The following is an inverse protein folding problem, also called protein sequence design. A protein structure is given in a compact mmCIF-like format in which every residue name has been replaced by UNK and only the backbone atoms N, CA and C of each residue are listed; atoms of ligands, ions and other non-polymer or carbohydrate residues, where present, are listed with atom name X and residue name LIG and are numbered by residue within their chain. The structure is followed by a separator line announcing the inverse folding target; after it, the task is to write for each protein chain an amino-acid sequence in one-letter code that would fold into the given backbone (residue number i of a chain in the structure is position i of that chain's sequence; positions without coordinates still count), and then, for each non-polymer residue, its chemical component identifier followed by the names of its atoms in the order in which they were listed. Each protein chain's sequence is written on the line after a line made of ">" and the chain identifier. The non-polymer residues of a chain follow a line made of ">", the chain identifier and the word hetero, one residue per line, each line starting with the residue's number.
data_IF_723509374166
#
_entry.id   IF_723509374166
#
_cell.length_a   1.000
_cell.length_b   1.000
_cell.length_c   1.000
_cell.angle_alpha   90.00
_cell.angle_beta   90.00
_cell.angle_gamma   90.00
#
_symmetry.space_group_name_H-M   'P 1'
#
loop_
_entity.id
_entity.type
_entity.pdbx_description
1 polymer ?
#
# COMPACT_ATOMS: atom_id res chain seq x y z
N UNK A 1 13.08 6.52 7.56
CA UNK A 1 14.13 5.34 8.14
C UNK A 1 13.49 4.09 7.36
N UNK A 2 11.80 4.13 7.00
CA UNK A 2 11.56 2.78 6.57
C UNK A 2 12.17 2.63 4.88
N UNK A 3 12.11 4.05 4.23
CA UNK A 3 12.63 4.19 2.85
C UNK A 3 13.96 3.61 2.07
N UNK A 4 14.58 4.08 3.33
CA UNK A 4 15.98 3.56 3.67
C UNK A 4 16.10 2.11 3.15
N UNK A 5 15.54 1.02 3.60
CA UNK A 5 15.64 -0.37 3.78
C UNK A 5 14.92 -0.98 2.98
N UNK A 6 13.59 -0.55 2.12
CA UNK A 6 12.82 -0.69 1.28
C UNK A 6 13.55 -0.47 0.01
N UNK A 7 14.17 1.00 -0.23
CA UNK A 7 14.94 0.73 -1.73
C UNK A 7 16.45 0.09 -1.53
N UNK A 8 16.88 -0.75 -0.71
CA UNK A 8 18.11 -1.36 -0.46
C UNK A 8 17.62 -2.77 -0.96
N UNK A 9 16.34 -3.37 -0.32
CA UNK A 9 15.68 -4.47 -0.88
C UNK A 9 15.28 -4.64 -1.90
N UNK A 10 14.26 -3.40 -2.52
CA UNK A 10 14.25 -3.24 -4.11
C UNK A 10 14.94 -3.50 -5.01
N UNK A 11 16.75 -2.94 -4.60
CA UNK A 11 17.92 -2.65 -5.61
C UNK A 11 18.76 -4.02 -5.78
N UNK A 12 18.63 -4.94 -4.61
CA UNK A 12 18.54 -5.79 -4.20
C UNK A 12 18.15 -7.57 -5.07
N UNK A 13 16.32 -6.91 -4.77
CA UNK A 13 15.22 -7.11 -5.87
C UNK A 13 15.06 -7.26 -7.21
N UNK A 14 16.45 -5.99 -7.57
CA UNK A 14 15.90 -6.02 -9.43
C UNK A 14 17.23 -6.53 -9.61
N UNK A 15 18.55 -6.79 -8.76
CA UNK A 15 19.69 -7.29 -9.26
C UNK A 15 19.48 -8.95 -9.88
N UNK A 16 18.47 -9.10 -8.89
CA UNK A 16 17.85 -10.61 -8.49
C UNK A 16 17.05 -11.24 -9.36
N UNK A 17 16.46 -9.96 -10.17
CA UNK A 17 15.44 -10.27 -10.96
C UNK A 17 13.76 -11.01 -10.17
N UNK A 18 13.82 -10.65 -9.09
CA UNK A 18 12.87 -11.19 -8.08
C UNK A 18 11.79 -10.22 -7.46
N UNK A 19 12.00 -9.14 -8.34
CA UNK A 19 10.97 -7.71 -7.57
C UNK A 19 9.43 -8.45 -7.34
N UNK A 20 8.91 -9.37 -8.52
CA UNK A 20 7.28 -9.85 -8.32
C UNK A 20 7.61 -11.44 -7.10
N UNK A 21 8.88 -12.10 -6.74
CA UNK A 21 8.60 -12.79 -6.07
C UNK A 21 8.86 -12.03 -4.38
N UNK A 22 9.14 -11.37 -4.29
CA UNK A 22 9.42 -10.28 -3.06
C UNK A 22 8.54 -9.95 -2.86
N UNK A 23 8.08 -9.45 -3.75
CA UNK A 23 6.40 -8.17 -3.23
C UNK A 23 5.45 -9.48 -3.04
N UNK A 24 5.10 -10.78 -3.49
CA UNK A 24 4.52 -11.55 -2.92
C UNK A 24 4.64 -12.04 -1.77
N UNK A 25 6.00 -12.18 -1.24
CA UNK A 25 6.30 -12.91 -0.08
C UNK A 25 5.79 -11.81 1.05
N UNK A 26 6.42 -10.37 0.86
CA UNK A 26 6.36 -9.51 1.83
C UNK A 26 4.62 -9.53 1.87
N UNK A 27 3.83 -9.25 1.49
CA UNK A 27 2.33 -9.65 1.01
C UNK A 27 2.21 -10.75 1.58
N UNK A 28 2.50 -11.62 1.89
CA UNK A 28 2.13 -12.78 2.58
C UNK A 28 2.21 -12.09 3.96
N UNK A 29 3.83 -12.04 4.37
CA UNK A 29 4.00 -11.64 6.13
C UNK A 29 3.14 -10.52 5.87
N UNK A 30 2.61 -9.73 5.46
CA UNK A 30 1.63 -7.80 5.74
C UNK A 30 0.27 -8.95 6.45
N UNK A 31 -0.08 -9.53 5.69
CA UNK A 31 -1.54 -10.18 5.62
C UNK A 31 -1.32 -11.54 6.90
N UNK A 32 -0.46 -11.80 7.67
CA UNK A 32 -0.04 -12.68 8.39
C UNK A 32 -0.17 -11.75 9.87
N UNK A 33 0.53 -10.51 9.86
CA UNK A 33 0.59 -9.51 11.34
C UNK A 33 -0.99 -8.85 10.88
N UNK A 34 -1.66 -8.78 9.67
CA UNK A 34 -3.18 -8.17 9.75
C UNK A 34 -4.09 -9.46 10.47
N UNK A 35 -3.83 -10.84 10.36
CA UNK A 35 -4.68 -11.31 10.87
C UNK A 35 -4.22 -12.34 11.97
N UNK A 36 -3.16 -11.91 12.59
CA UNK A 36 -2.66 -12.49 13.64
C UNK A 36 -2.53 -11.77 15.16
N UNK A 37 -3.06 -11.61 15.54
CA UNK A 37 -2.82 -10.44 17.08
C UNK A 37 -1.58 -10.99 17.82
N UNK A 38 -1.67 -12.48 17.73
CA UNK A 38 -0.25 -12.06 18.56
C UNK A 38 1.07 -12.16 18.11
N UNK A 39 1.39 -12.43 16.61
CA UNK A 39 2.39 -11.73 15.40
C UNK A 39 2.44 -10.54 15.60
N UNK A 40 1.48 -9.34 15.72
CA UNK A 40 1.06 -8.33 15.43
C UNK A 40 1.93 -7.69 17.11
N UNK A 41 1.43 -8.66 18.20
CA UNK A 41 1.62 -8.12 19.41
C UNK A 41 3.61 -8.23 19.26
N UNK A 42 3.81 -9.55 18.66
CA UNK A 42 5.48 -10.00 18.97
C UNK A 42 6.46 -8.49 17.85
N UNK A 43 6.08 -8.22 17.02
CA UNK A 43 6.00 -7.55 16.04
C UNK A 43 6.56 -6.03 16.52
N UNK A 44 5.34 -5.35 17.40
CA UNK A 44 5.20 -4.07 17.59
C UNK A 44 5.92 -4.34 19.02
N UNK A 45 6.18 -5.37 19.70
CA UNK A 45 6.53 -5.13 20.90
C UNK A 45 7.88 -5.12 21.69
N UNK A 46 8.44 -3.71 22.42
CA UNK A 46 9.97 -3.50 22.69
C UNK A 46 10.26 -4.39 23.51
N UNK A 47 9.51 -5.48 24.30
CA UNK A 47 9.46 -6.59 25.43
C UNK A 47 10.85 -7.31 25.24
N UNK A 48 10.24 -8.24 23.57
CA UNK A 48 10.92 -8.92 23.59
C UNK A 48 12.55 -9.04 23.51
N UNK A 49 13.36 -9.05 23.46
CA UNK A 49 14.72 -9.90 23.34
C UNK A 49 14.91 -9.69 21.87
N UNK A 50 16.12 -9.43 21.04
CA UNK A 50 16.38 -9.57 19.99
C UNK A 50 16.43 -10.96 19.04
N UNK A 51 17.01 -11.89 19.92
CA UNK A 51 16.97 -13.08 19.61
C UNK A 51 15.72 -13.94 19.72
N UNK A 52 14.90 -13.79 20.49
CA UNK A 52 13.77 -14.30 21.19
C UNK A 52 12.93 -13.83 19.60
N UNK A 53 12.75 -12.54 19.27
CA UNK A 53 12.09 -12.30 17.94
C UNK A 53 12.67 -13.05 16.68
N UNK A 54 14.18 -13.12 16.76
CA UNK A 54 14.69 -13.92 15.26
C UNK A 54 13.96 -15.40 15.31
N UNK A 55 14.52 -16.09 16.77
CA UNK A 55 14.08 -17.39 16.46
C UNK A 55 12.01 -17.81 16.39
N UNK A 56 11.61 -16.94 16.71
CA UNK A 56 9.70 -16.78 16.42
C UNK A 56 10.09 -16.54 15.08
N UNK A 57 9.91 -15.62 14.41
CA UNK A 57 10.25 -15.12 13.18
C UNK A 57 10.55 -16.11 12.39
N UNK A 58 11.74 -16.95 12.86
CA UNK A 58 12.55 -17.72 11.92
C UNK A 58 11.52 -18.68 11.59
N UNK A 59 10.46 -19.65 12.79
CA UNK A 59 9.58 -20.41 13.08
C UNK A 59 8.74 -19.68 12.15
N UNK A 60 7.81 -19.05 11.94
CA UNK A 60 6.62 -17.97 11.24
C UNK A 60 7.31 -18.48 9.74
N UNK A 61 8.49 -18.01 9.32
CA UNK A 61 9.13 -17.82 8.19
C UNK A 61 8.81 -18.89 7.14
N UNK A 62 9.63 -20.08 7.53
CA UNK A 62 9.47 -21.72 7.34
C UNK A 62 7.95 -22.23 7.19
N UNK A 63 7.15 -21.99 8.17
CA UNK A 63 5.80 -22.39 7.73
C UNK A 63 5.14 -21.45 6.69
N UNK A 64 5.53 -20.31 6.89
CA UNK A 64 4.09 -19.51 5.66
C UNK A 64 5.59 -19.53 4.36
N UNK A 65 6.52 -20.54 4.41
CA UNK A 65 7.18 -20.80 3.21
C UNK A 65 7.46 -19.81 2.38
N UNK A 66 7.86 -18.07 3.86
CA UNK A 66 8.50 -17.32 2.59
C UNK A 66 10.06 -17.64 2.99
N UNK A 67 11.11 -17.56 1.86
CA UNK A 67 12.17 -17.77 1.56
C UNK A 67 13.35 -16.70 1.12
N UNK A 68 14.58 -16.93 1.00
CA UNK A 68 15.57 -15.99 0.08
C UNK A 68 15.35 -14.51 0.72
N UNK A 69 15.76 -13.67 -0.38
CA UNK A 69 15.58 -12.21 -0.41
C UNK A 69 14.95 -11.55 0.79
N UNK A 70 13.28 -12.00 1.21
CA UNK A 70 12.56 -11.79 1.60
C UNK A 70 12.63 -11.89 3.08
N UNK A 71 12.65 -13.11 3.30
CA UNK A 71 12.99 -14.25 4.16
C UNK A 71 14.74 -12.93 4.96
N UNK A 72 15.39 -13.30 4.26
CA UNK A 72 17.30 -12.55 4.64
C UNK A 72 16.33 -10.86 5.39
N UNK A 73 15.88 -10.55 4.29
CA UNK A 73 15.35 -8.98 4.56
C UNK A 73 14.68 -8.83 6.31
N UNK A 74 13.68 -9.66 6.36
CA UNK A 74 13.38 -9.70 7.83
C UNK A 74 13.91 -10.03 8.96
N UNK A 75 14.71 -11.19 8.76
CA UNK A 75 15.93 -11.51 9.88
C UNK A 75 16.87 -10.06 9.85
N UNK A 76 17.48 -9.17 9.00
CA UNK A 76 17.93 -7.99 9.11
C UNK A 76 17.37 -7.15 9.86
N UNK A 77 16.24 -6.89 9.25
CA UNK A 77 15.80 -5.54 10.24
C UNK A 77 15.21 -5.98 11.50
N UNK A 78 14.78 -7.49 11.72
CA UNK A 78 14.69 -8.16 13.37
C UNK A 78 16.04 -8.07 14.32
N UNK A 79 16.90 -8.24 13.38
CA UNK A 79 18.64 -8.41 13.95
C UNK A 79 18.74 -6.79 15.05
N UNK A 80 18.41 -5.96 13.71
CA UNK A 80 18.65 -4.22 13.94
C UNK A 80 17.57 -3.62 15.29
N UNK A 81 16.91 -4.16 15.58
CA UNK A 81 16.16 -3.98 16.50
C UNK A 81 14.61 -3.12 16.00
N UNK A 82 14.61 -3.39 14.35
CA UNK A 82 13.67 -2.40 13.49
C UNK A 82 11.90 -3.26 12.86
N UNK A 83 12.13 -4.17 13.31
CA UNK A 83 10.67 -5.43 13.56
C UNK A 83 9.42 -4.22 13.44
N UNK A 84 8.97 -3.58 14.37
CA UNK A 84 7.95 -2.65 14.39
C UNK A 84 8.02 -2.17 13.35
N UNK A 85 8.59 -1.64 12.38
CA UNK A 85 8.43 -0.78 10.86
C UNK A 85 8.49 -1.60 9.86
N UNK A 86 8.13 -2.92 9.98
CA UNK A 86 8.31 -3.87 8.72
C UNK A 86 6.71 -3.55 7.89
N UNK A 87 6.21 -2.87 8.45
CA UNK A 87 4.55 -2.75 7.88
C UNK A 87 5.08 -1.58 6.86
N UNK A 88 5.23 -0.14 7.46
CA UNK A 88 6.26 0.62 6.42
C UNK A 88 6.89 0.34 5.75
N UNK A 89 7.97 -0.37 5.89
CA UNK A 89 8.98 -0.81 5.27
C UNK A 89 8.20 -1.71 3.75
N UNK A 90 7.64 -2.52 4.19
CA UNK A 90 6.95 -3.13 2.78
C UNK A 90 5.71 -1.99 1.75
N UNK A 91 5.20 -1.33 2.97
CA UNK A 91 4.44 -0.23 2.04
C UNK A 91 5.42 0.63 1.42
N UNK A 92 6.08 1.30 1.54
CA UNK A 92 7.26 1.87 1.14
C UNK A 92 7.96 0.55 -0.39
N UNK A 93 8.04 -0.14 -0.26
CA UNK A 93 8.38 -1.26 -1.32
C UNK A 93 7.33 -1.72 -2.12
N UNK A 94 6.40 -1.91 -1.88
CA UNK A 94 5.52 -1.82 -2.52
C UNK A 94 5.00 -0.87 -3.72
N UNK A 95 5.35 0.50 -3.10
CA UNK A 95 5.31 1.80 -3.88
C UNK A 95 6.37 2.20 -4.82
N UNK A 96 7.81 1.62 -4.41
CA UNK A 96 8.72 1.24 -5.10
C UNK A 96 8.44 0.44 -7.08
N UNK A 97 8.17 -0.92 -6.23
CA UNK A 97 7.52 -2.16 -7.33
C UNK A 97 6.73 -0.93 -8.20
N UNK A 98 5.52 -0.41 -7.83
CA UNK A 98 4.84 0.02 -8.53
C UNK A 98 4.93 1.03 -9.58
N UNK A 99 6.39 1.97 -9.23
CA UNK A 99 7.11 3.00 -9.66
C UNK A 99 8.13 2.20 -11.11
N UNK A 100 8.47 1.37 -10.77
CA UNK A 100 9.20 0.34 -11.70
C UNK A 100 8.70 0.05 -13.12
N UNK A 101 7.47 -0.61 -12.53
CA UNK A 101 6.46 -0.95 -13.39
C UNK A 101 5.48 -0.38 -14.36
N UNK A 102 6.10 1.33 -13.68
CA UNK A 102 5.11 2.42 -14.40
C UNK A 102 3.49 2.14 -14.40
N UNK A 103 3.75 1.05 -13.22
CA UNK A 103 2.19 1.31 -12.59
C UNK A 103 1.94 2.72 -11.98
N UNK A 104 0.68 3.15 -11.98
CA UNK A 104 -0.05 4.37 -11.57
C UNK A 104 -0.77 3.90 -10.13
N UNK A 105 -0.45 4.30 -9.40
CA UNK A 105 -1.31 4.08 -8.14
C UNK A 105 -2.58 5.27 -7.76
N UNK A 106 -3.85 4.70 -8.02
CA UNK A 106 -4.56 5.75 -8.16
C UNK A 106 -5.39 5.66 -6.90
N UNK A 107 -5.26 6.70 -6.36
CA UNK A 107 -6.35 6.57 -4.87
C UNK A 107 -7.63 7.30 -5.13
N UNK A 108 -8.46 6.57 -5.26
CA UNK A 108 -9.83 6.65 -5.23
C UNK A 108 -10.84 6.72 -4.06
N UNK A 109 -11.33 7.57 -3.82
CA UNK A 109 -12.27 7.89 -2.84
C UNK A 109 -13.92 7.93 -3.08
N UNK A 110 -14.74 6.90 -2.55
CA UNK A 110 -15.93 7.09 -3.13
C UNK A 110 -16.96 7.26 -2.01
N UNK A 111 -18.34 7.77 -2.11
CA UNK A 111 -18.97 7.48 -0.91
C UNK A 111 -19.69 6.37 -0.87
N UNK A 112 -19.97 5.38 -1.14
CA UNK A 112 -20.19 3.92 -0.96
C UNK A 112 -19.47 3.37 -1.68
N UNK A 113 -19.36 1.66 -1.38
CA UNK A 113 -18.29 0.53 -1.78
C UNK A 113 -18.52 0.73 -4.00
N UNK A 114 -17.85 0.42 -4.80
CA UNK A 114 -17.97 0.03 -5.83
C UNK A 114 -18.75 -1.40 -6.39
N UNK A 115 -19.41 -1.33 -6.97
CA UNK A 115 -19.85 -2.47 -7.54
C UNK A 115 -18.81 -2.68 -8.40
N UNK A 116 -18.58 -4.57 -8.72
CA UNK A 116 -17.58 -5.18 -10.04
C UNK A 116 -17.75 -4.54 -11.11
N UNK A 117 -19.09 -3.75 -11.75
CA UNK A 117 -19.17 -3.17 -12.96
C UNK A 117 -18.74 -1.94 -12.79
N UNK A 118 -19.07 -0.80 -12.06
CA UNK A 118 -18.36 0.51 -11.66
C UNK A 118 -16.83 0.52 -11.21
N UNK A 119 -16.37 -0.23 -10.92
CA UNK A 119 -14.70 -0.81 -10.70
C UNK A 119 -14.05 -1.00 -12.01
N UNK A 120 -15.02 -1.75 -13.16
CA UNK A 120 -14.38 -1.90 -14.07
C UNK A 120 -14.13 -1.13 -15.37
N UNK A 121 -15.36 0.03 -15.32
CA UNK A 121 -15.66 1.12 -15.98
C UNK A 121 -14.39 2.30 -15.28
N UNK A 122 -14.34 2.72 -14.33
CA UNK A 122 -13.62 3.23 -13.65
C UNK A 122 -12.00 3.10 -14.18
N UNK A 123 -11.54 1.39 -14.30
CA UNK A 123 -10.61 1.26 -14.50
C UNK A 123 -10.57 1.92 -15.90
N UNK A 124 -10.96 1.48 -17.17
CA UNK A 124 -11.34 1.43 -18.33
C UNK A 124 -11.45 3.44 -18.44
N UNK A 125 -11.72 4.03 -17.66
CA UNK A 125 -11.82 5.26 -17.88
C UNK A 125 -10.53 6.38 -17.46
N UNK A 126 -9.72 5.52 -16.56
CA UNK A 126 -8.33 5.42 -15.97
C UNK A 126 -7.37 5.20 -16.94
N UNK A 127 -7.16 4.13 -17.73
CA UNK A 127 -6.52 3.87 -18.54
C UNK A 127 -6.47 4.87 -19.71
N UNK A 128 -7.73 5.49 -20.34
CA UNK A 128 -7.69 6.35 -21.11
C UNK A 128 -6.72 7.77 -20.70
N UNK A 129 -7.12 7.89 -19.54
CA UNK A 129 -6.31 9.30 -19.18
C UNK A 129 -4.64 8.99 -18.63
N UNK A 130 -4.39 7.85 -18.67
CA UNK A 130 -2.85 7.67 -17.84
C UNK A 130 -2.08 7.02 -19.05
N UNK A 131 -2.79 6.90 -20.50
CA UNK A 131 -2.07 6.68 -21.51
C UNK A 131 -1.65 5.02 -21.64
N UNK A 132 -2.95 4.30 -21.34
CA UNK A 132 -2.73 3.03 -21.50
C UNK A 132 -2.00 1.50 -19.94
N UNK A 133 -1.22 2.68 -19.15
CA UNK A 133 -0.29 1.99 -18.49
C UNK A 133 -1.49 0.95 -17.20
N UNK A 134 -0.88 -0.43 -16.70
CA UNK A 134 -1.58 -0.42 -15.39
C UNK A 134 -1.98 0.58 -14.41
N UNK A 135 -2.86 0.12 -13.98
CA UNK A 135 -3.50 0.80 -12.30
C UNK A 135 -3.60 0.31 -11.39
N UNK A 136 -2.93 0.53 -10.62
CA UNK A 136 -2.81 -0.30 -9.07
C UNK A 136 -3.94 1.29 -8.21
N UNK A 137 -5.39 0.30 -7.71
CA UNK A 137 -6.29 0.92 -7.32
C UNK A 137 -6.31 1.02 -5.62
N UNK A 138 -5.83 1.80 -4.91
CA UNK A 138 -6.73 1.93 -3.46
C UNK A 138 -7.79 2.54 -3.28
N UNK A 139 -9.08 2.18 -3.14
CA UNK A 139 -9.94 2.46 -3.23
C UNK A 139 -10.20 2.52 -1.82
N UNK A 140 -10.61 3.80 -1.08
CA UNK A 140 -11.39 4.21 0.15
C UNK A 140 -12.60 5.07 -0.08
N UNK A 141 -13.61 4.18 1.20
CA UNK A 141 -15.06 4.85 1.19
C UNK A 141 -15.46 5.68 2.30
N UNK A 142 -15.74 6.88 1.62
CA UNK A 142 -16.19 8.01 2.43
C UNK A 142 -17.30 8.69 2.48
N UNK A 143 -18.36 8.37 3.38
CA UNK A 143 -19.24 9.10 2.96
C UNK A 143 -19.21 10.03 3.06
N UNK A 144 -18.27 11.23 3.58
CA UNK A 144 -18.45 12.36 3.68
C UNK A 144 -18.32 13.22 2.69
N UNK A 145 -18.43 12.72 1.39
CA UNK A 145 -18.23 12.96 0.01
C UNK A 145 -19.70 13.21 -0.33
N UNK A 146 -20.52 12.38 0.22
CA UNK A 146 -22.13 12.45 -0.53
C UNK A 146 -22.67 11.84 -1.28
N UNK A 147 -21.51 12.04 -2.20
CA UNK A 147 -21.83 10.93 -4.03
C UNK A 147 -20.44 11.29 -4.82
N UNK A 148 -20.57 10.65 -5.82
CA UNK A 148 -19.89 11.06 -7.02
C UNK A 148 -17.76 10.63 -6.54
N UNK A 149 -16.63 11.00 -7.04
CA UNK A 149 -15.80 10.37 -6.93
C UNK A 149 -14.27 11.43 -6.74
N UNK A 150 -13.56 11.09 -5.67
CA UNK A 150 -12.27 11.71 -6.07
C UNK A 150 -11.24 11.07 -6.37
N UNK A 151 -10.37 11.11 -6.86
CA UNK A 151 -9.30 10.41 -7.49
C UNK A 151 -8.01 11.38 -8.16
N UNK A 152 -7.09 10.71 -7.05
CA UNK A 152 -5.63 10.74 -6.75
C UNK A 152 -4.87 10.16 -8.03
N UNK A 153 -3.98 10.47 -8.93
CA UNK A 153 -2.94 9.97 -9.68
C UNK A 153 -2.04 10.46 -9.44
N UNK A 154 -0.47 10.36 -8.89
CA UNK A 154 0.16 10.90 -8.99
C UNK A 154 0.10 12.01 -7.92
N UNK A 155 0.41 13.13 -8.49
CA UNK A 155 0.57 14.85 -8.38
C UNK A 155 -0.67 15.37 -8.87
N UNK A 156 -1.98 14.08 -9.95
CA UNK A 156 -2.88 15.49 -9.76
C UNK A 156 -4.32 14.55 -9.67
N UNK A 157 -5.07 15.68 -8.79
CA UNK A 157 -6.26 15.10 -8.26
C UNK A 157 -7.27 15.59 -9.48
N UNK A 158 -8.33 14.64 -9.19
CA UNK A 158 -9.83 15.24 -10.04
C UNK A 158 -10.95 14.98 -9.05
N UNK A 159 -11.72 16.23 -8.57
CA UNK A 159 -13.01 16.17 -7.27
C UNK A 159 -14.23 16.56 -8.32
N UNK A 160 -14.95 14.92 -8.55
CA UNK A 160 -16.00 15.13 -9.00
C UNK A 160 -17.50 14.76 -7.17
N UNK A 161 -17.02 15.14 -6.38
CA UNK A 161 -17.39 15.29 -5.56
C UNK A 161 -18.77 16.20 -5.32
N UNK A 162 -20.02 15.44 -5.19
CA UNK A 162 -21.13 16.59 -4.61
C UNK A 162 -20.85 17.24 -3.75
N UNK A 163 -20.35 16.77 -2.63
CA UNK A 163 -20.02 17.95 -1.86
C UNK A 163 -19.30 19.05 -2.14
N UNK A 164 -17.88 18.85 -3.17
CA UNK A 164 -17.43 20.01 -4.13
C UNK A 164 -18.19 21.04 -4.53
N UNK A 165 -19.29 20.41 -5.56
CA UNK A 165 -19.99 21.05 -6.09
C UNK A 165 -21.19 21.87 -5.76
N UNK A 166 -21.55 21.15 -4.46
CA UNK A 166 -22.65 21.85 -3.49
C UNK A 166 -21.93 23.44 -3.24
N UNK A 167 -20.66 23.12 -2.54
CA UNK A 167 -20.00 24.15 -2.10
C UNK A 167 -19.47 25.21 -2.66
N UNK A 168 -19.62 24.99 -4.62
CA UNK A 168 -18.98 25.78 -5.04
C UNK A 168 -20.50 26.26 -5.72
N UNK A 169 -21.50 26.23 -5.54
CA UNK A 169 -22.97 26.40 -6.00
C UNK A 169 -23.30 27.56 -4.39
N UNK A 170 -22.56 27.47 -3.52
CA UNK A 170 -22.90 27.98 -1.80
C UNK A 170 -22.14 29.22 -1.94
N UNK A 171 -20.97 28.82 -2.77
CA UNK A 171 -20.04 30.26 -2.99
C UNK A 171 -20.62 31.17 -3.80
N UNK A 172 -21.09 30.79 -5.07
CA UNK A 172 -21.42 31.68 -6.39
C UNK A 172 -22.50 32.33 -5.79
N UNK A 173 -23.63 31.77 -4.94
CA UNK A 173 -24.91 32.12 -4.32
C UNK A 173 -24.34 33.65 -3.58
N UNK A 174 -23.45 33.34 -2.60
CA UNK A 174 -22.85 34.18 -1.58
C UNK A 174 -22.54 35.39 -2.82
N UNK A 175 -21.60 35.25 -3.51
CA UNK A 175 -21.45 36.40 -4.56
C UNK A 175 -22.21 37.30 -5.24
N UNK A 176 -23.56 36.81 -5.17
CA UNK A 176 -24.43 37.02 -6.33
C UNK A 176 -25.21 38.14 -5.99
N UNK A 177 -25.05 38.26 -4.03
CA UNK A 177 -26.00 38.93 -3.18
C UNK A 177 -25.49 40.50 -3.08
#
# INVERSE_FOLDING_TARGET
>A
MAGRYANALFELALDNKAIDAVKVDLDRFDTLIANNPDLNRLVRSPVFDADSQLRALAAILDRAGIKGLAANFLRVITTNRRLFAARDMIRAYRALAARHKGEVTAEVTVAEPLNDKNLAALKDALKSVTGGKDIDFDVKVEPAIIGGLVVKVGSRMVDSSLRTKLNAIKIAMKEAR
#
